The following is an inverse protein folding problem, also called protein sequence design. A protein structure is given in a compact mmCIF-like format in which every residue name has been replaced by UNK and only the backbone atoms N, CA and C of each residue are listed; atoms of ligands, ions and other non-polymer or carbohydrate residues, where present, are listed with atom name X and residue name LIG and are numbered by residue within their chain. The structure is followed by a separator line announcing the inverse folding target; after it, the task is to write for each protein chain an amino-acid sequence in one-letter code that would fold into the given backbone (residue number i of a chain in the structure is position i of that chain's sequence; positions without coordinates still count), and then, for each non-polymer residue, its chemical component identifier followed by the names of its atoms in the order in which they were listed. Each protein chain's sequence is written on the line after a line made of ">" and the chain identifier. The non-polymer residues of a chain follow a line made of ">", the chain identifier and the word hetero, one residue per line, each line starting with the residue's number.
data_IF_608593194260
#
_entry.id   IF_608593194260
#
_cell.length_a   1.000
_cell.length_b   1.000
_cell.length_c   1.000
_cell.angle_alpha   90.00
_cell.angle_beta   90.00
_cell.angle_gamma   90.00
#
_symmetry.space_group_name_H-M   'P 1'
#
loop_
_entity.id
_entity.type
_entity.pdbx_description
1 polymer ?
#
# COMPACT_ATOMS: atom_id res chain seq x y z
N UNK A 1 -45.96 72.10 15.82
CA UNK A 1 -45.20 70.64 16.73
C UNK A 1 -46.54 69.62 16.20
N UNK A 2 -47.48 69.52 15.87
CA UNK A 2 -48.19 67.85 15.00
C UNK A 2 -47.58 67.85 13.32
N UNK A 3 -47.01 68.82 12.78
CA UNK A 3 -46.44 68.01 11.83
C UNK A 3 -45.15 67.29 11.27
N UNK A 4 -44.19 67.41 12.36
CA UNK A 4 -43.15 66.63 12.77
C UNK A 4 -43.12 65.11 13.20
N UNK A 5 -44.15 64.82 14.23
CA UNK A 5 -44.65 63.51 14.71
C UNK A 5 -45.01 62.67 13.75
N UNK A 6 -46.13 63.19 12.72
CA UNK A 6 -46.12 62.26 11.66
C UNK A 6 -45.25 62.15 10.65
N UNK A 7 -44.00 63.02 10.24
CA UNK A 7 -43.10 62.37 9.81
C UNK A 7 -42.55 61.33 9.65
N UNK A 8 -41.95 61.10 11.53
CA UNK A 8 -40.75 60.45 11.96
C UNK A 8 -41.52 58.90 12.09
N UNK A 9 -43.24 59.28 12.10
CA UNK A 9 -43.74 57.58 12.64
C UNK A 9 -43.78 57.10 11.07
N UNK A 10 -44.04 57.35 9.86
CA UNK A 10 -43.74 57.14 8.52
C UNK A 10 -42.60 56.58 8.08
N UNK A 11 -41.74 56.80 8.68
CA UNK A 11 -39.72 56.47 8.33
C UNK A 11 -39.69 55.57 9.10
N UNK A 12 -39.94 55.51 10.76
CA UNK A 12 -39.78 54.43 11.54
C UNK A 12 -41.08 52.86 11.02
N UNK A 13 -42.27 53.23 10.21
CA UNK A 13 -42.75 51.95 9.70
C UNK A 13 -42.27 51.91 8.26
N UNK A 14 -41.89 52.77 7.65
CA UNK A 14 -40.37 51.75 6.26
C UNK A 14 -39.40 51.29 6.58
N UNK A 15 -38.85 51.51 7.77
CA UNK A 15 -37.64 50.86 7.86
C UNK A 15 -37.85 49.60 8.72
N UNK A 16 -39.22 49.59 9.80
CA UNK A 16 -39.90 48.39 10.20
C UNK A 16 -40.39 47.16 8.95
N UNK A 17 -40.80 47.81 8.05
CA UNK A 17 -41.17 47.01 6.88
C UNK A 17 -39.89 46.67 5.64
N UNK A 18 -38.62 46.67 5.95
CA UNK A 18 -37.49 46.76 5.24
C UNK A 18 -36.95 45.72 5.76
N UNK A 19 -36.72 45.69 7.00
CA UNK A 19 -36.26 44.69 7.76
C UNK A 19 -36.80 43.25 8.03
N UNK A 20 -38.42 43.69 8.05
CA UNK A 20 -39.19 42.49 7.92
C UNK A 20 -38.98 41.72 6.70
N UNK A 21 -38.76 42.68 5.71
CA UNK A 21 -38.41 41.59 4.52
C UNK A 21 -37.14 41.06 4.19
N UNK A 22 -36.31 41.74 4.71
CA UNK A 22 -34.92 41.13 4.81
C UNK A 22 -34.69 40.02 5.55
N UNK A 23 -35.24 39.31 6.63
CA UNK A 23 -35.40 38.76 7.80
C UNK A 23 -36.70 37.53 6.46
N UNK A 24 -37.51 37.81 5.62
CA UNK A 24 -37.93 36.56 5.15
C UNK A 24 -36.95 36.04 3.36
N UNK A 25 -35.87 36.97 3.35
CA UNK A 25 -35.22 36.64 2.30
C UNK A 25 -33.85 35.33 2.82
N UNK A 26 -33.95 35.28 3.69
CA UNK A 26 -32.98 34.05 3.94
C UNK A 26 -33.93 32.58 3.35
N UNK A 27 -33.95 32.55 2.17
CA UNK A 27 -33.98 31.11 1.75
C UNK A 27 -32.83 30.24 2.25
N UNK A 28 -33.20 29.66 3.28
CA UNK A 28 -32.43 28.36 3.62
C UNK A 28 -32.41 27.78 2.34
N UNK A 29 -30.34 27.36 2.01
CA UNK A 29 -30.51 26.58 0.49
C UNK A 29 -30.60 25.60 1.33
N UNK A 30 -31.23 24.76 1.12
CA UNK A 30 -31.02 23.59 1.51
C UNK A 30 -29.95 23.35 0.76
N UNK A 31 -29.08 22.75 1.20
CA UNK A 31 -27.92 22.41 0.51
C UNK A 31 -28.28 20.51 0.26
N UNK A 32 -28.53 20.36 -1.34
CA UNK A 32 -28.89 18.54 -1.77
C UNK A 32 -27.27 18.27 -0.95
N UNK A 33 -27.49 17.78 0.39
CA UNK A 33 -26.44 16.58 0.57
C UNK A 33 -27.48 15.74 -0.16
N UNK A 34 -26.42 15.72 -1.62
CA UNK A 34 -26.41 14.09 -2.80
C UNK A 34 -25.59 12.93 -1.45
N UNK A 35 -26.51 12.26 -0.82
CA UNK A 35 -26.04 11.08 0.04
C UNK A 35 -25.63 10.45 -1.14
N UNK A 36 -23.82 10.60 -0.89
CA UNK A 36 -23.17 10.01 -1.94
C UNK A 36 -23.14 8.58 -1.34
N UNK A 37 -23.58 7.67 -2.05
CA UNK A 37 -24.03 5.99 -1.64
C UNK A 37 -22.11 5.63 -0.76
N UNK A 38 -22.40 5.76 0.28
CA UNK A 38 -21.07 4.57 1.20
C UNK A 38 -19.87 4.47 -0.43
N UNK A 39 -18.64 5.04 -0.87
CA UNK A 39 -18.05 4.86 -1.95
C UNK A 39 -16.68 3.59 -0.98
N UNK A 40 -16.78 2.47 -1.44
CA UNK A 40 -15.50 2.14 -2.00
C UNK A 40 -14.74 1.73 -2.30
N UNK A 41 -13.00 1.20 -2.55
CA UNK A 41 -12.15 1.23 -3.22
C UNK A 41 -11.35 0.38 -2.86
N UNK A 42 -10.69 -0.43 -3.95
CA UNK A 42 -8.84 -1.14 -3.98
C UNK A 42 -8.15 -1.07 -5.28
N UNK A 43 -7.56 -0.76 -4.88
CA UNK A 43 -5.82 -0.47 -5.46
C UNK A 43 -4.93 -1.59 -5.22
N UNK A 44 -4.09 -2.27 -6.02
CA UNK A 44 -2.79 -3.10 -5.95
C UNK A 44 -2.19 -2.84 -7.14
N UNK A 45 -0.91 -3.61 -6.36
CA UNK A 45 0.32 -3.57 -7.82
C UNK A 45 1.33 -4.76 -7.78
N UNK A 46 1.48 -5.60 -8.37
CA UNK A 46 2.31 -6.91 -8.96
C UNK A 46 3.88 -6.59 -8.74
N UNK A 47 3.99 -5.23 -8.94
CA UNK A 47 5.60 -4.79 -8.60
C UNK A 47 6.13 -3.82 -9.42
N UNK A 48 7.07 -3.07 -9.42
CA UNK A 48 7.72 -2.73 -10.28
C UNK A 48 9.02 -3.66 -11.11
N UNK A 49 8.97 -2.69 -12.39
CA UNK A 49 10.57 -3.60 -13.41
C UNK A 49 10.01 -3.36 -14.24
N UNK A 50 10.98 -4.11 -15.72
CA UNK A 50 10.48 -3.01 -17.28
C UNK A 50 9.48 -4.68 -18.15
N UNK A 51 8.36 -4.25 -17.43
CA UNK A 51 7.19 -4.81 -17.60
C UNK A 51 6.86 -4.32 -19.21
N UNK A 52 7.94 -4.69 -19.82
CA UNK A 52 7.53 -4.48 -21.77
C UNK A 52 6.69 -5.70 -22.32
N UNK A 53 5.46 -5.23 -22.95
CA UNK A 53 4.96 -6.34 -23.57
C UNK A 53 5.87 -7.32 -24.66
N UNK A 54 6.60 -6.68 -25.45
CA UNK A 54 7.41 -6.76 -25.84
C UNK A 54 8.27 -8.44 -25.31
N UNK A 55 8.55 -8.29 -24.34
CA UNK A 55 9.22 -9.34 -23.61
C UNK A 55 8.54 -9.96 -22.68
N UNK A 56 7.52 -9.86 -22.38
CA UNK A 56 6.25 -10.94 -21.86
C UNK A 56 5.80 -12.43 -23.04
N UNK A 57 5.84 -12.87 -23.03
CA UNK A 57 4.83 -13.98 -23.60
C UNK A 57 3.56 -14.35 -23.24
N UNK A 58 2.50 -14.46 -24.53
CA UNK A 58 0.96 -14.05 -24.12
C UNK A 58 0.60 -15.37 -23.18
N UNK A 59 1.14 -16.72 -22.79
CA UNK A 59 1.33 -17.18 -21.94
C UNK A 59 1.24 -16.42 -20.51
N UNK A 60 2.36 -15.72 -20.07
CA UNK A 60 2.78 -15.36 -19.32
C UNK A 60 1.79 -13.96 -18.86
N UNK A 61 1.60 -13.40 -19.66
CA UNK A 61 0.48 -12.33 -19.42
C UNK A 61 -0.78 -12.45 -19.08
N UNK A 62 -1.36 -13.40 -19.58
CA UNK A 62 -2.63 -14.39 -19.06
C UNK A 62 -2.14 -14.91 -17.75
N UNK A 63 -1.17 -15.56 -17.44
CA UNK A 63 -1.04 -16.08 -16.18
C UNK A 63 -0.59 -14.90 -14.82
N UNK A 64 -0.42 -13.47 -15.50
CA UNK A 64 -0.22 -12.50 -14.39
C UNK A 64 -1.92 -12.00 -14.38
N UNK A 65 -2.56 -11.32 -15.82
CA UNK A 65 -3.54 -11.06 -15.61
C UNK A 65 -4.62 -12.04 -14.86
N UNK A 66 -4.91 -13.11 -14.80
CA UNK A 66 -5.34 -13.65 -14.11
C UNK A 66 -5.26 -14.07 -12.45
N UNK A 67 -4.12 -13.95 -12.21
CA UNK A 67 -3.88 -13.96 -10.39
C UNK A 67 -4.07 -12.66 -10.21
N UNK A 68 -3.89 -11.44 -10.94
CA UNK A 68 -4.41 -10.36 -10.80
C UNK A 68 -5.42 -9.83 -11.07
N UNK A 69 -6.37 -10.43 -11.40
CA UNK A 69 -7.94 -10.28 -11.47
C UNK A 69 -8.69 -11.26 -10.05
N UNK A 70 -7.91 -12.40 -9.77
CA UNK A 70 -8.63 -13.10 -8.69
C UNK A 70 -8.48 -11.88 -7.91
N UNK A 71 -7.00 -11.38 -7.10
CA UNK A 71 -6.41 -10.52 -5.93
C UNK A 71 -7.41 -9.33 -5.98
N UNK A 72 -8.05 -8.62 -6.79
CA UNK A 72 -8.72 -7.33 -6.45
C UNK A 72 -10.12 -7.99 -6.44
N UNK A 73 -10.53 -9.05 -7.22
CA UNK A 73 -11.68 -9.97 -6.66
C UNK A 73 -12.38 -10.21 -5.20
N UNK A 74 -11.18 -10.51 -5.12
CA UNK A 74 -11.32 -11.05 -3.43
C UNK A 74 -11.43 -9.78 -2.46
N UNK A 75 -10.53 -8.77 -3.09
CA UNK A 75 -11.09 -7.48 -1.92
C UNK A 75 -12.00 -7.25 -2.33
N UNK A 76 -11.90 -6.29 -3.56
CA UNK A 76 -13.55 -5.79 -3.96
C UNK A 76 -14.67 -6.42 -3.32
N UNK A 77 -14.86 -7.73 -3.68
CA UNK A 77 -15.76 -8.41 -2.57
C UNK A 77 -16.23 -8.23 -1.23
N UNK A 78 -14.96 -8.24 -0.45
CA UNK A 78 -14.97 -8.16 0.83
C UNK A 78 -15.63 -6.83 0.58
N UNK A 79 -15.11 -6.03 0.42
CA UNK A 79 -15.61 -4.22 0.69
C UNK A 79 -17.07 -4.19 0.21
N UNK A 80 -17.18 -4.82 -1.01
CA UNK A 80 -18.72 -4.84 -1.89
C UNK A 80 -19.84 -4.85 -0.30
N UNK A 81 -19.05 -6.40 0.29
CA UNK A 81 -20.67 -7.13 1.76
C UNK A 81 -20.16 -6.43 2.54
N UNK A 82 -19.23 -5.20 3.13
CA UNK A 82 -19.21 -4.72 4.19
C UNK A 82 -18.02 -4.70 4.81
N UNK A 83 -17.34 -5.81 4.11
CA UNK A 83 -15.91 -5.91 4.97
C UNK A 83 -14.89 -4.93 5.10
N UNK A 84 -13.98 -5.05 6.28
CA UNK A 84 -13.06 -4.11 6.38
C UNK A 84 -11.69 -3.62 5.57
N UNK A 85 -11.35 -2.63 5.20
CA UNK A 85 -9.74 -2.42 3.91
C UNK A 85 -8.83 -2.96 4.73
N UNK A 86 -8.85 -3.42 6.17
CA UNK A 86 -8.00 -4.47 6.44
C UNK A 86 -7.82 -5.74 6.24
N UNK A 87 -9.31 -6.65 6.42
CA UNK A 87 -9.44 -7.60 5.81
C UNK A 87 -9.19 -7.74 4.03
N UNK A 88 -10.09 -6.90 3.69
CA UNK A 88 -9.49 -6.18 2.12
C UNK A 88 -7.81 -6.54 1.19
N UNK A 89 -7.36 -5.92 2.03
CA UNK A 89 -6.18 -5.39 1.89
C UNK A 89 -4.93 -7.47 2.26
N UNK A 90 -5.70 -7.53 3.38
CA UNK A 90 -4.81 -9.28 3.55
C UNK A 90 -5.17 -9.54 2.94
N UNK A 91 -6.12 -10.11 2.74
CA UNK A 91 -6.66 -11.19 1.83
C UNK A 91 -6.42 -11.13 0.25
N UNK A 92 -6.25 -9.87 -0.17
CA UNK A 92 -5.62 -9.96 -1.51
C UNK A 92 -4.70 -9.76 -1.72
N UNK A 93 -3.41 -9.41 -0.79
CA UNK A 93 -2.14 -9.69 -0.65
C UNK A 93 -1.70 -11.32 -0.72
N UNK A 94 -2.20 -11.89 0.10
CA UNK A 94 -2.35 -13.49 0.40
C UNK A 94 -2.29 -14.06 -0.92
N UNK A 95 -3.73 -13.81 -2.10
CA UNK A 95 -3.70 -14.04 -3.27
C UNK A 95 -2.04 -13.88 -3.78
N UNK A 96 -1.37 -12.78 -3.63
CA UNK A 96 -0.38 -12.26 -4.90
C UNK A 96 0.80 -13.46 -4.09
N UNK A 97 0.97 -13.32 -2.50
CA UNK A 97 2.11 -14.02 -1.62
C UNK A 97 2.31 -15.81 -2.25
N UNK A 98 0.87 -16.22 -2.23
CA UNK A 98 0.52 -17.78 -2.74
C UNK A 98 1.00 -17.96 -4.31
N UNK A 99 1.35 -17.28 -5.33
CA UNK A 99 1.55 -16.84 -6.35
C UNK A 99 3.21 -16.57 -6.59
N UNK A 100 3.37 -18.13 -7.45
CA UNK A 100 5.00 -17.90 -7.77
C UNK A 100 5.23 -17.01 -9.20
N UNK A 101 4.19 -16.13 -9.13
CA UNK A 101 4.80 -14.96 -10.39
C UNK A 101 5.28 -13.75 -9.86
N UNK A 102 4.92 -13.55 -8.50
CA UNK A 102 5.26 -11.81 -7.98
C UNK A 102 6.59 -12.22 -7.04
N UNK A 103 6.95 -11.22 -6.64
CA UNK A 103 8.24 -11.27 -5.45
C UNK A 103 7.82 -11.00 -4.13
N UNK A 104 6.88 -11.97 -3.94
CA UNK A 104 6.29 -12.11 -2.54
C UNK A 104 6.18 -13.27 -2.17
N UNK A 105 6.41 -13.43 -0.86
CA UNK A 105 5.46 -15.10 -0.45
C UNK A 105 6.27 -15.99 -1.54
N UNK A 106 5.46 -17.24 -2.09
CA UNK A 106 6.31 -18.08 -2.64
C UNK A 106 7.28 -17.93 -3.77
N UNK A 107 6.86 -16.74 -4.67
CA UNK A 107 8.00 -16.30 -5.65
C UNK A 107 8.98 -15.42 -5.63
N UNK A 108 9.05 -15.09 -3.95
CA UNK A 108 10.24 -14.49 -3.14
C UNK A 108 11.59 -14.62 -4.33
N UNK A 109 12.46 -13.37 -4.12
CA UNK A 109 13.51 -13.52 -5.29
C UNK A 109 15.00 -14.23 -3.83
N UNK A 110 15.81 -14.52 -4.19
CA UNK A 110 16.64 -15.40 -3.48
C UNK A 110 17.84 -14.27 -2.58
N UNK A 111 18.23 -14.64 -1.66
CA UNK A 111 19.44 -13.70 -1.33
C UNK A 111 20.79 -13.91 -1.78
N UNK A 112 22.02 -13.72 -1.62
CA UNK A 112 23.52 -13.82 -2.23
C UNK A 112 23.65 -15.47 -1.56
N UNK A 113 23.15 -15.72 -0.46
CA UNK A 113 23.26 -16.81 0.36
C UNK A 113 22.46 -18.15 -0.13
N UNK A 114 21.78 -17.67 -1.28
CA UNK A 114 20.95 -18.74 -2.06
C UNK A 114 19.49 -18.86 -0.72
N UNK A 115 19.25 -18.05 0.08
CA UNK A 115 18.12 -17.96 0.77
C UNK A 115 16.95 -17.11 0.71
N UNK A 116 16.14 -17.80 1.41
CA UNK A 116 14.83 -16.18 1.23
C UNK A 116 15.01 -15.57 2.60
N UNK A 117 14.46 -14.63 2.55
CA UNK A 117 14.18 -13.67 3.33
C UNK A 117 12.89 -12.47 2.99
N UNK A 118 11.77 -13.20 3.98
CA UNK A 118 10.34 -11.89 3.66
C UNK A 118 10.38 -10.70 4.19
N UNK A 119 9.57 -9.73 3.58
CA UNK A 119 9.76 -8.44 4.67
C UNK A 119 8.10 -8.02 4.27
N UNK A 120 7.08 -7.35 5.33
CA UNK A 120 6.25 -6.63 5.03
C UNK A 120 5.99 -5.97 6.07
N UNK A 121 4.82 -4.95 5.22
CA UNK A 121 3.92 -4.15 6.54
C UNK A 121 2.74 -3.34 5.90
N UNK A 122 1.94 -3.60 7.43
CA UNK A 122 1.09 -2.90 7.28
C UNK A 122 0.03 -1.79 7.91
N UNK A 123 -0.67 -1.01 7.42
CA UNK A 123 -1.26 0.70 8.19
C UNK A 123 -2.56 1.05 8.21
N UNK A 124 -3.10 0.75 9.57
CA UNK A 124 -4.28 1.07 9.48
C UNK A 124 -4.23 2.51 9.38
N UNK A 125 -5.33 3.30 8.40
CA UNK A 125 -5.42 4.63 8.23
C UNK A 125 -6.74 5.34 9.33
N UNK A 126 -6.83 4.36 10.35
CA UNK A 126 -8.24 4.92 10.72
C UNK A 126 -7.36 5.96 12.35
N UNK A 127 -6.14 5.15 12.84
CA UNK A 127 -5.58 5.35 13.89
C UNK A 127 -4.78 5.62 13.67
N UNK A 128 -3.65 5.03 12.74
CA UNK A 128 -2.37 5.17 12.78
C UNK A 128 -1.53 4.12 13.01
N UNK A 129 -2.17 2.88 13.58
CA UNK A 129 -2.08 1.83 13.78
C UNK A 129 -0.94 0.81 12.85
N UNK A 130 0.20 0.73 13.08
CA UNK A 130 1.10 -0.01 11.88
C UNK A 130 1.72 -1.10 12.34
N UNK A 131 2.31 -2.32 11.84
CA UNK A 131 2.73 -3.41 12.05
C UNK A 131 3.75 -4.01 10.72
N UNK A 132 4.88 -4.34 10.77
CA UNK A 132 6.22 -5.02 10.36
C UNK A 132 6.81 -5.97 10.65
N UNK A 133 7.46 -6.62 9.59
CA UNK A 133 8.00 -8.08 9.97
C UNK A 133 9.45 -7.34 8.79
N UNK A 134 10.40 -7.74 8.61
CA UNK A 134 11.38 -8.02 7.93
C UNK A 134 12.55 -9.44 8.10
N UNK A 135 13.10 -9.64 7.57
CA UNK A 135 13.97 -11.31 6.87
C UNK A 135 13.34 -12.47 7.74
N UNK A 136 12.24 -12.31 7.35
CA UNK A 136 11.73 -13.72 7.55
C UNK A 136 11.40 -14.99 6.69
N UNK A 137 11.72 -15.75 7.17
CA UNK A 137 12.72 -17.19 5.89
C UNK A 137 11.31 -18.29 6.15
N UNK A 138 10.47 -18.46 6.99
CA UNK A 138 9.03 -19.64 7.05
C UNK A 138 7.80 -19.12 7.47
N UNK A 139 7.61 -18.00 6.90
CA UNK A 139 6.00 -17.65 7.75
C UNK A 139 5.12 -17.24 6.23
N UNK A 140 4.37 -18.36 5.57
CA UNK A 140 3.80 -18.08 4.66
C UNK A 140 3.20 -17.36 3.88
N UNK A 141 2.69 -16.47 4.63
CA UNK A 141 1.97 -15.18 4.30
C UNK A 141 2.79 -13.88 5.12
N UNK A 142 3.74 -13.35 5.08
CA UNK A 142 4.43 -12.36 5.87
C UNK A 142 3.58 -11.21 6.29
N UNK A 143 2.11 -11.05 5.14
CA UNK A 143 1.21 -9.64 5.42
C UNK A 143 0.43 -10.13 6.45
N UNK A 144 -0.29 -11.27 6.69
CA UNK A 144 -0.96 -11.83 8.36
C UNK A 144 0.06 -11.00 9.31
N UNK A 145 1.38 -11.36 9.84
CA UNK A 145 2.41 -11.45 10.29
C UNK A 145 2.31 -10.01 10.94
N UNK A 146 2.64 -9.25 9.57
CA UNK A 146 3.05 -8.01 9.68
C UNK A 146 1.58 -7.59 11.35
N UNK A 147 0.33 -7.68 10.42
CA UNK A 147 -0.62 -7.02 11.15
C UNK A 147 -1.11 -7.70 12.44
N UNK A 148 -0.59 -8.66 12.59
CA UNK A 148 -0.19 -9.32 13.74
C UNK A 148 0.63 -8.76 14.90
N UNK A 149 1.61 -7.97 14.43
CA UNK A 149 2.43 -6.98 15.48
C UNK A 149 1.87 -6.15 15.74
N UNK A 150 1.24 -5.79 14.48
CA UNK A 150 0.23 -4.41 14.59
C UNK A 150 -1.01 -4.55 15.90
N UNK A 151 -1.58 -6.06 15.85
CA UNK A 151 -2.58 -6.12 16.75
C UNK A 151 -2.15 -6.41 18.12
N UNK A 152 -1.43 -7.11 17.84
CA UNK A 152 -0.87 -7.90 19.60
C UNK A 152 0.63 -8.20 19.78
N UNK A 153 1.15 -6.69 19.70
CA UNK A 153 2.44 -6.22 20.13
C UNK A 153 2.66 -5.14 20.75
N UNK A 154 3.51 -4.46 21.45
CA UNK A 154 3.50 -3.00 21.83
C UNK A 154 4.12 -2.64 20.64
N UNK A 155 4.64 -3.51 19.58
CA UNK A 155 5.95 -2.66 18.63
C UNK A 155 5.64 -2.60 17.41
N UNK A 156 6.21 -1.69 16.60
CA UNK A 156 5.77 -1.29 15.32
C UNK A 156 6.21 -2.43 14.17
N UNK A 157 7.67 -2.86 15.08
CA UNK A 157 8.33 -3.82 13.82
C UNK A 157 9.13 -5.22 14.22
N UNK A 158 9.05 -6.24 14.29
CA UNK A 158 10.14 -7.06 14.28
C UNK A 158 10.67 -7.94 13.24
N UNK A 159 11.61 -8.74 13.59
CA UNK A 159 12.55 -8.94 12.48
C UNK A 159 13.36 -10.60 12.90
N UNK A 160 13.18 -11.29 11.74
CA UNK A 160 14.32 -12.46 12.03
C UNK A 160 14.16 -13.48 12.75
N UNK A 161 14.80 -14.12 13.41
CA UNK A 161 13.93 -15.43 14.10
C UNK A 161 12.74 -14.24 15.17
N UNK A 162 13.03 -13.39 15.59
CA UNK A 162 12.36 -12.93 16.69
C UNK A 162 10.93 -12.99 16.28
N UNK A 163 10.81 -12.13 15.07
CA UNK A 163 9.71 -12.48 14.53
C UNK A 163 8.83 -13.73 14.04
N UNK A 164 9.73 -14.64 13.92
CA UNK A 164 9.19 -15.89 13.84
C UNK A 164 8.44 -16.61 14.82
N UNK A 165 9.30 -16.23 15.88
CA UNK A 165 9.12 -16.63 17.39
C UNK A 165 7.67 -16.18 17.63
N UNK A 166 7.18 -15.04 17.44
CA UNK A 166 6.34 -14.11 17.68
C UNK A 166 4.81 -14.37 17.19
N UNK A 167 4.93 -14.50 15.93
CA UNK A 167 4.30 -15.58 14.45
C UNK A 167 3.45 -16.37 15.30
N UNK A 168 4.47 -17.50 15.93
CA UNK A 168 4.66 -18.62 15.95
C UNK A 168 3.34 -18.76 17.07
N UNK A 169 3.58 -17.85 18.07
CA UNK A 169 2.31 -17.52 19.41
C UNK A 169 1.13 -16.93 18.92
N UNK A 170 0.75 -16.48 17.33
CA UNK A 170 -0.18 -16.03 16.50
C UNK A 170 -0.86 -16.78 15.78
N UNK A 171 -0.48 -18.01 15.96
CA UNK A 171 -1.38 -19.47 15.43
C UNK A 171 -0.84 -18.97 13.73
N UNK A 172 -0.04 -18.27 13.07
CA UNK A 172 -0.02 -18.26 12.00
C UNK A 172 0.94 -19.48 11.23
N UNK A 173 0.54 -19.66 9.54
CA UNK A 173 0.99 -20.96 8.76
C UNK A 173 2.82 -21.01 9.17
N UNK A 174 3.26 -21.56 8.93
CA UNK A 174 4.65 -22.14 8.77
C UNK A 174 4.79 -22.64 7.29
N UNK A 175 5.82 -22.96 6.96
CA UNK A 175 6.28 -23.93 5.96
C UNK A 175 7.71 -23.68 5.84
N UNK A 176 8.04 -25.04 5.42
CA UNK A 176 9.92 -24.83 4.89
C UNK A 176 10.39 -23.81 4.01
N UNK A 177 11.40 -23.38 4.29
CA UNK A 177 11.93 -22.58 3.22
C UNK A 177 11.40 -22.83 1.27
N UNK A 178 11.75 -23.80 1.28
CA UNK A 178 11.89 -24.71 -0.15
C UNK A 178 10.37 -24.45 -0.73
N UNK A 179 9.29 -24.10 0.17
CA UNK A 179 7.76 -23.90 -0.64
C UNK A 179 7.90 -22.69 -1.27
N UNK A 180 9.41 -21.69 -0.92
CA UNK A 180 8.88 -20.04 -1.55
C UNK A 180 9.97 -20.36 -2.92
N UNK A 181 10.63 -21.61 -3.27
CA UNK A 181 11.68 -21.86 -4.34
C UNK A 181 10.74 -21.68 -5.42
N UNK A 182 11.74 -21.35 -6.18
CA UNK A 182 10.69 -20.96 -7.69
C UNK A 182 12.20 -21.26 -8.88
N UNK A 183 11.78 -22.17 -10.11
CA UNK A 183 13.07 -22.46 -10.73
C UNK A 183 13.78 -20.85 -11.42
N UNK A 184 12.57 -20.28 -11.56
CA UNK A 184 12.72 -18.90 -12.20
C UNK A 184 13.38 -17.61 -11.20
N UNK A 185 13.18 -17.96 -10.20
CA UNK A 185 14.56 -17.30 -9.25
C UNK A 185 15.47 -17.82 -8.89
N UNK A 186 15.78 -18.82 -8.96
CA UNK A 186 17.32 -19.64 -9.23
C UNK A 186 17.66 -19.20 -10.20
N UNK A 187 17.29 -19.51 -11.59
CA UNK A 187 18.01 -19.21 -12.62
C UNK A 187 18.14 -17.55 -12.61
N UNK A 188 17.54 -16.40 -11.88
CA UNK A 188 17.22 -15.44 -12.10
C UNK A 188 18.86 -14.76 -10.95
N UNK A 189 19.13 -15.26 -9.52
CA UNK A 189 20.02 -15.09 -8.77
C UNK A 189 21.35 -15.72 -9.66
N UNK A 190 21.31 -17.16 -10.38
CA UNK A 190 22.61 -17.28 -10.59
C UNK A 190 23.44 -16.63 -12.21
N UNK A 191 22.57 -15.86 -13.01
CA UNK A 191 22.60 -14.91 -13.94
C UNK A 191 22.66 -13.83 -13.04
N UNK A 192 22.20 -12.65 -12.29
CA UNK A 192 22.62 -11.80 -11.73
C UNK A 192 23.95 -11.83 -10.75
N UNK A 193 24.59 -12.97 -9.87
CA UNK A 193 25.98 -13.44 -9.57
C UNK A 193 26.41 -13.46 -10.93
N UNK A 194 26.49 -14.02 -12.05
CA UNK A 194 27.80 -14.15 -13.39
C UNK A 194 27.62 -12.64 -13.80
N UNK A 195 26.75 -11.96 -13.91
CA UNK A 195 26.93 -10.57 -14.62
C UNK A 195 28.10 -9.84 -13.46
N UNK A 196 28.02 -9.99 -12.36
CA UNK A 196 28.56 -9.20 -11.06
C UNK A 196 30.14 -9.76 -11.16
N UNK A 197 30.47 -11.46 -11.54
CA UNK A 197 31.49 -11.63 -11.35
C UNK A 197 32.22 -10.98 -12.90
N UNK A 198 31.72 -10.41 -13.98
CA UNK A 198 32.10 -9.52 -14.66
C UNK A 198 32.62 -8.61 -14.92
N UNK A 199 31.73 -7.91 -13.42
CA UNK A 199 31.79 -5.86 -13.49
C UNK A 199 33.22 -5.64 -13.55
N UNK A 200 34.17 -6.48 -13.63
CA UNK A 200 35.86 -5.84 -13.93
C UNK A 200 35.36 -5.76 -14.60
N UNK A 201 35.00 -6.17 -16.04
CA UNK A 201 35.17 -5.85 -17.55
C UNK A 201 34.33 -4.97 -18.23
N UNK A 202 34.52 -3.85 -18.80
CA UNK A 202 33.42 -3.17 -19.97
C UNK A 202 31.98 -3.67 -20.05
N UNK A 203 30.95 -3.86 -19.37
CA UNK A 203 29.45 -4.11 -19.29
C UNK A 203 28.50 -3.42 -20.43
N UNK A 204 28.10 -3.71 -21.54
CA UNK A 204 27.43 -3.04 -22.27
C UNK A 204 26.49 -2.29 -21.40
N UNK A 205 25.96 -1.37 -21.91
CA UNK A 205 24.51 -0.02 -21.62
C UNK A 205 23.02 -0.96 -21.12
N UNK A 206 23.21 -2.25 -22.40
CA UNK A 206 21.69 -3.22 -22.34
C UNK A 206 22.00 -4.04 -20.91
N UNK A 207 23.07 -4.89 -21.07
CA UNK A 207 23.07 -5.54 -19.73
C UNK A 207 23.14 -4.66 -18.47
N UNK A 208 23.57 -3.23 -18.16
CA UNK A 208 23.17 -2.73 -17.13
C UNK A 208 21.84 -2.22 -16.54
N UNK A 209 21.27 -2.26 -18.24
CA UNK A 209 19.74 -1.70 -17.70
C UNK A 209 19.03 -3.01 -17.45
N UNK A 210 19.34 -3.87 -18.35
CA UNK A 210 18.81 -5.61 -17.75
C UNK A 210 18.86 -5.72 -16.32
N UNK A 211 20.15 -5.45 -15.72
CA UNK A 211 20.17 -6.29 -14.59
C UNK A 211 19.31 -5.38 -13.64
N UNK A 212 19.26 -3.94 -13.63
CA UNK A 212 18.47 -2.88 -12.77
C UNK A 212 16.89 -3.67 -12.93
N UNK A 213 16.89 -3.93 -14.21
CA UNK A 213 14.95 -3.81 -13.87
C UNK A 213 14.40 -5.59 -13.65
N UNK A 214 15.77 -6.05 -13.43
CA UNK A 214 15.00 -7.97 -13.05
C UNK A 214 15.46 -7.76 -11.07
N UNK A 215 15.86 -6.70 -10.82
CA UNK A 215 16.18 -6.43 -9.13
C UNK A 215 14.69 -6.67 -8.32
N UNK A 216 13.63 -5.92 -9.01
CA UNK A 216 12.83 -5.42 -8.04
C UNK A 216 11.26 -5.73 -8.81
N UNK A 217 10.35 -6.35 -7.31
CA UNK A 217 9.18 -6.89 -7.58
C UNK A 217 8.66 -6.63 -6.12
N UNK A 218 7.01 -6.41 -5.73
CA UNK A 218 6.34 -6.37 -4.67
C UNK A 218 5.43 -6.07 -4.58
N UNK A 219 4.60 -6.89 -3.94
CA UNK A 219 3.15 -7.10 -3.82
C UNK A 219 2.63 -5.54 -3.39
N UNK A 220 1.98 -5.01 -3.85
CA UNK A 220 1.02 -3.74 -2.51
C UNK A 220 -0.83 -4.22 -2.65
N UNK A 221 -1.47 -3.51 -1.76
CA UNK A 221 -2.78 -3.32 -1.85
C UNK A 221 -3.12 -2.41 -0.69
N UNK A 222 -3.92 -1.07 -1.51
CA UNK A 222 -4.68 0.04 -0.74
C UNK A 222 -6.03 -0.45 -0.74
N UNK A 223 -6.82 -0.18 0.50
CA UNK A 223 -8.28 -0.11 0.54
C UNK A 223 -9.15 0.91 0.82
N UNK A 224 -10.23 1.39 0.87
CA UNK A 224 -10.99 1.86 1.60
C UNK A 224 -12.37 1.49 1.29
N UNK A 225 -12.73 1.51 2.74
CA UNK A 225 -14.00 0.23 3.00
C UNK A 225 -15.14 1.53 2.97
N UNK A 226 -16.47 0.84 3.55
CA UNK A 226 -17.88 1.49 3.21
C UNK A 226 -17.72 2.65 3.92
N UNK A 227 -17.05 2.34 5.52
CA UNK A 227 -17.25 3.41 7.14
C UNK A 227 -15.84 4.50 6.09
N UNK A 228 -15.22 4.49 5.30
CA UNK A 228 -14.38 5.69 5.12
C UNK A 228 -13.01 5.41 5.58
N UNK A 229 -12.43 3.68 5.61
CA UNK A 229 -11.47 3.54 6.61
C UNK A 229 -10.21 3.36 5.29
N UNK A 230 -9.48 3.90 5.33
CA UNK A 230 -8.15 3.80 4.82
C UNK A 230 -7.28 2.37 5.17
N UNK A 231 -6.64 1.25 4.41
CA UNK A 231 -5.38 0.52 5.07
C UNK A 231 -4.44 0.50 3.59
N UNK A 232 -3.55 0.06 3.92
CA UNK A 232 -2.30 -0.49 3.43
C UNK A 232 -1.34 -1.38 3.64
N UNK A 233 -1.05 -2.17 2.70
CA UNK A 233 -0.21 -3.14 2.83
C UNK A 233 0.55 -3.66 1.99
N UNK A 234 2.01 -3.92 1.74
CA UNK A 234 2.83 -4.05 0.96
C UNK A 234 3.65 -5.49 1.60
N UNK A 235 3.75 -6.06 0.43
CA UNK A 235 4.96 -7.56 0.54
C UNK A 235 5.67 -7.79 -0.24
N UNK A 236 7.03 -8.47 0.56
CA UNK A 236 8.22 -8.63 -0.45
C UNK A 236 9.43 -9.26 -0.33
N UNK A 237 9.72 -10.14 -1.14
CA UNK A 237 11.14 -10.75 -1.14
C UNK A 237 12.73 -9.85 -1.62
N UNK A 238 12.09 -9.07 -1.49
CA UNK A 238 13.42 -7.45 -1.78
C UNK A 238 13.85 -7.84 -3.23
N UNK A 239 15.40 -7.79 -3.27
CA UNK A 239 15.92 -7.71 -3.90
C UNK A 239 16.68 -8.84 -4.43
N UNK A 240 17.16 -9.41 -5.96
CA UNK A 240 18.11 -10.98 -6.17
C UNK A 240 19.22 -9.83 -5.58
N UNK A 241 19.89 -11.48 -4.99
CA UNK A 241 21.33 -11.36 -4.73
C UNK A 241 21.49 -10.33 -3.52
N UNK A 242 20.54 -9.82 -2.70
CA UNK A 242 20.52 -9.25 -1.67
C UNK A 242 21.64 -9.34 -0.74
N UNK A 243 22.18 -8.82 -0.05
CA UNK A 243 23.14 -8.92 1.04
C UNK A 243 23.13 -8.42 2.03
N UNK A 244 23.85 -9.51 3.40
CA UNK A 244 23.66 -8.85 4.87
C UNK A 244 22.47 -8.05 5.41
N UNK A 245 21.69 -9.29 5.05
CA UNK A 245 20.04 -9.22 5.36
C UNK A 245 19.14 -7.47 5.01
N UNK A 246 19.71 -7.24 3.80
CA UNK A 246 19.20 -5.96 3.79
C UNK A 246 17.49 -5.57 3.60
N UNK A 247 17.01 -4.87 4.12
CA UNK A 247 16.06 -4.35 4.14
C UNK A 247 15.95 -2.89 3.45
N UNK A 248 14.59 -2.97 2.21
CA UNK A 248 14.08 -2.40 1.42
C UNK A 248 13.27 -1.35 2.20
N UNK A 249 12.13 -0.75 1.07
CA UNK A 249 11.35 0.21 1.69
C UNK A 249 10.34 -0.91 2.19
N UNK A 250 9.61 -1.46 1.94
CA UNK A 250 8.55 -2.06 1.67
C UNK A 250 8.18 -2.81 3.54
N UNK A 251 8.66 -2.79 4.08
CA UNK A 251 8.88 -3.06 5.50
C UNK A 251 8.98 -1.71 6.27
N UNK A 252 9.09 -0.49 5.87
CA UNK A 252 9.70 0.69 6.64
C UNK A 252 8.10 1.41 6.56
N UNK A 253 7.80 1.89 7.22
CA UNK A 253 6.19 2.66 7.46
C UNK A 253 6.70 4.10 7.42
N UNK A 254 6.20 4.66 6.25
CA UNK A 254 6.34 6.14 5.39
C UNK A 254 6.99 6.13 4.42
N UNK A 255 7.85 4.86 4.41
CA UNK A 255 8.82 4.91 3.21
C UNK A 255 7.99 3.80 2.20
N UNK A 256 7.95 2.72 2.08
CA UNK A 256 6.94 1.78 0.77
C UNK A 256 5.57 1.30 1.41
N UNK A 257 4.91 1.73 2.72
CA UNK A 257 3.91 1.41 2.84
C UNK A 257 3.14 2.94 4.00
N UNK A 258 2.23 3.53 3.61
CA UNK A 258 1.49 4.85 4.25
C UNK A 258 0.29 4.30 4.52
N UNK A 259 -0.80 4.53 5.19
CA UNK A 259 -2.08 4.93 5.60
C UNK A 259 -2.64 6.69 6.53
N UNK A 260 -3.45 6.94 6.01
CA UNK A 260 -4.27 7.70 7.00
C UNK A 260 -5.57 8.62 6.54
N UNK A 261 -6.40 8.08 7.46
CA UNK A 261 -7.76 8.51 6.59
C UNK A 261 -8.14 10.23 6.85
N UNK A 262 -7.38 10.68 7.16
CA UNK A 262 -6.97 11.99 6.61
C UNK A 262 -6.71 12.52 5.27
N UNK A 263 -5.83 11.86 4.45
CA UNK A 263 -5.31 12.08 3.65
C UNK A 263 -5.29 11.09 2.16
N UNK A 264 -4.64 9.52 2.39
CA UNK A 264 -4.73 9.02 1.31
C UNK A 264 -3.75 7.44 2.15
N UNK A 265 -3.87 6.32 1.68
CA UNK A 265 -3.53 5.35 1.49
C UNK A 265 -2.42 4.70 0.35
N UNK A 266 -0.99 4.32 0.75
CA UNK A 266 0.30 4.40 0.04
C UNK A 266 0.53 2.46 0.12
N UNK A 267 1.27 2.26 -1.37
CA UNK A 267 1.86 0.99 -0.78
C UNK A 267 2.56 1.46 -2.46
N UNK A 268 4.08 1.21 -1.82
CA UNK A 268 4.94 1.68 -3.09
C UNK A 268 6.40 0.34 -3.07
N UNK A 269 6.95 0.13 -4.44
CA UNK A 269 7.18 -0.76 -5.08
C UNK A 269 8.64 0.20 -5.81
N UNK A 270 9.88 -0.39 -6.11
CA UNK A 270 11.07 0.29 -6.73
C UNK A 270 12.62 0.26 -5.76
N UNK A 271 13.36 0.95 -6.25
CA UNK A 271 14.51 0.83 -5.69
C UNK A 271 14.47 1.50 -4.29
N UNK A 272 14.05 0.54 -2.86
CA UNK A 272 13.95 1.00 -1.73
C UNK A 272 14.90 2.19 -1.02
N UNK A 273 16.26 2.17 -1.28
CA UNK A 273 17.01 2.91 -0.92
C UNK A 273 16.78 4.80 -1.04
N UNK A 274 16.29 4.47 -2.36
CA UNK A 274 15.39 6.15 -2.50
C UNK A 274 14.19 6.64 -1.53
N UNK A 275 13.57 5.30 -1.52
CA UNK A 275 12.29 5.61 -0.59
C UNK A 275 12.51 5.69 0.85
N UNK A 276 13.01 4.79 1.48
CA UNK A 276 13.86 5.23 2.70
C UNK A 276 13.92 6.55 3.28
N UNK A 277 15.57 7.39 2.03
CA UNK A 277 16.52 8.26 2.58
C UNK A 277 14.91 9.38 2.28
N UNK A 278 14.48 9.21 1.00
CA UNK A 278 13.21 10.48 0.85
C UNK A 278 11.53 10.16 1.73
N UNK A 279 11.49 9.25 2.56
CA UNK A 279 10.06 9.07 2.98
C UNK A 279 9.30 8.67 2.17
N UNK A 280 9.26 8.38 0.94
CA UNK A 280 8.09 8.95 -0.35
C UNK A 280 6.81 8.91 0.10
N UNK A 281 6.44 7.36 1.16
CA UNK A 281 4.91 7.35 1.37
C UNK A 281 4.29 8.48 2.07
N UNK A 282 4.71 9.07 3.53
CA UNK A 282 4.58 9.82 3.91
C UNK A 282 4.48 11.24 3.46
N UNK A 283 5.83 11.82 2.85
CA UNK A 283 5.86 12.62 1.91
C UNK A 283 4.54 13.08 1.08
N UNK A 284 4.26 11.91 0.30
CA UNK A 284 2.80 12.41 -0.63
C UNK A 284 1.89 12.08 0.66
N UNK A 285 1.66 11.89 1.41
CA UNK A 285 0.72 12.54 2.67
C UNK A 285 0.42 13.49 3.22
N UNK A 286 1.90 13.95 3.71
CA UNK A 286 2.08 15.50 3.83
C UNK A 286 2.03 16.76 3.70
N UNK A 287 2.27 16.12 2.02
CA UNK A 287 2.10 17.12 0.67
C UNK A 287 0.12 16.95 0.69
N UNK A 288 -0.39 16.52 0.64
CA UNK A 288 -1.58 16.49 1.13
C UNK A 288 -2.46 17.14 1.98
N UNK A 289 -1.82 17.07 3.23
CA UNK A 289 -2.22 17.59 4.97
C UNK A 289 -2.00 19.03 4.68
N UNK A 290 -0.21 19.05 4.42
CA UNK A 290 0.12 20.75 4.80
C UNK A 290 0.04 21.36 3.46
N UNK A 291 -0.62 20.92 2.30
CA UNK A 291 -0.61 21.87 1.02
C UNK A 291 -1.79 21.73 0.27
N UNK A 292 -2.74 21.10 1.11
CA UNK A 292 -3.73 21.07 0.48
C UNK A 292 -3.63 20.34 -0.87
N UNK A 293 -3.01 19.43 -1.18
CA UNK A 293 -3.01 18.76 -2.82
C UNK A 293 -3.44 17.26 -2.46
N UNK A 294 -4.31 17.54 -4.02
CA UNK A 294 -5.08 16.29 -4.20
C UNK A 294 -4.30 15.18 -5.44
#
# INVERSE_FOLDING_TARGET
>A
KKLTFNKINNSMKKISLLLLIAILGCKQQKSIEASLSPTFGIVIHGGAGTILKENMTPTNEAAYKKVLTEAIKVGHTILQNGGSSQEAVEKTIHVMEDSSLFNAGKGAVLTSNETIELDASFMNGSNLDAGAISGVSTIKNPISAAIKVMENSPHVMLSGKGAENFAATQNLEFVEPEYFFTDHRVKALKRVKALEALRNKPISSAETSFLQHQRYGTVGCVALDLEGNLAAGTSTGGMTNKKWNRIGDAPIIGAGTYANNATCAISATGWGEFFIRSVVAHDISALMEYKGLS
#
